data_IF_568275221532
#
_entry.id   IF_568275221532
#
_cell.length_a   1.000
_cell.length_b   1.000
_cell.length_c   1.000
_cell.angle_alpha   90.00
_cell.angle_beta   90.00
_cell.angle_gamma   90.00
#
_symmetry.space_group_name_H-M   'P 1'
#
loop_
_entity.id
_entity.type
_entity.pdbx_description
1 polymer ?
#
# COMPACT_ATOMS: atom_id res chain seq x y z
N UNK A 1 -20.58 -43.04 22.52
CA UNK A 1 -20.01 -41.97 21.87
C UNK A 1 -20.63 -41.50 20.54
N UNK A 2 -21.62 -40.59 20.48
CA UNK A 2 -22.61 -40.45 19.30
C UNK A 2 -21.38 -39.18 18.81
N UNK A 3 -21.33 -39.37 17.51
CA UNK A 3 -19.97 -38.77 17.15
C UNK A 3 -21.15 -37.55 16.07
N UNK A 4 -21.10 -36.35 16.93
CA UNK A 4 -21.39 -35.20 16.31
C UNK A 4 -20.93 -34.85 14.98
N UNK A 5 -21.55 -34.86 14.13
CA UNK A 5 -21.63 -34.80 12.79
C UNK A 5 -21.63 -33.35 12.38
N UNK A 6 -20.18 -32.49 12.51
CA UNK A 6 -20.30 -30.65 11.67
C UNK A 6 -20.78 -30.79 10.66
N UNK A 7 -22.08 -30.30 10.58
CA UNK A 7 -22.26 -29.44 9.33
C UNK A 7 -21.23 -29.10 8.33
N UNK A 8 -20.74 -29.55 6.84
CA UNK A 8 -20.00 -29.38 6.28
C UNK A 8 -20.67 -28.51 5.59
N UNK A 9 -20.40 -27.19 5.24
CA UNK A 9 -20.59 -26.13 4.67
C UNK A 9 -19.08 -25.51 3.37
N UNK A 10 -20.29 -26.25 2.21
CA UNK A 10 -19.07 -26.32 0.81
C UNK A 10 -18.90 -24.62 0.10
N UNK A 11 -18.12 -24.31 0.37
CA UNK A 11 -17.81 -22.35 -0.34
C UNK A 11 -16.90 -22.48 -1.60
N UNK A 12 -17.05 -22.24 -2.10
CA UNK A 12 -16.32 -21.66 -3.63
C UNK A 12 -14.82 -20.71 -3.48
N UNK A 13 -14.69 -20.11 -2.35
CA UNK A 13 -13.19 -20.23 -2.12
C UNK A 13 -13.10 -19.40 -0.43
N UNK A 14 -12.63 -19.96 0.44
CA UNK A 14 -11.80 -19.56 1.64
C UNK A 14 -10.42 -18.84 2.02
N UNK A 15 -10.94 -17.66 2.57
CA UNK A 15 -9.69 -16.99 3.08
C UNK A 15 -9.77 -17.25 4.56
N UNK A 16 -7.99 -16.91 4.54
CA UNK A 16 -7.58 -17.50 6.07
C UNK A 16 -6.70 -16.03 6.23
N UNK A 17 -7.04 -15.85 6.83
CA UNK A 17 -6.88 -14.17 7.57
C UNK A 17 -7.70 -13.11 7.31
N UNK A 18 -8.43 -12.40 8.04
CA UNK A 18 -9.18 -11.21 7.90
C UNK A 18 -8.53 -9.61 8.02
N UNK A 19 -7.29 -9.49 7.74
CA UNK A 19 -6.53 -8.70 7.14
C UNK A 19 -6.68 -8.03 6.12
N UNK A 20 -6.50 -6.63 5.41
CA UNK A 20 -6.14 -5.80 4.50
C UNK A 20 -6.04 -6.88 3.08
N UNK A 21 -5.28 -7.72 3.16
CA UNK A 21 -4.51 -8.37 1.95
C UNK A 21 -6.08 -9.51 1.89
N UNK A 22 -6.60 -10.09 2.72
CA UNK A 22 -7.63 -10.96 2.86
C UNK A 22 -9.04 -10.67 2.45
N UNK A 23 -9.23 -9.50 2.90
CA UNK A 23 -10.36 -8.98 3.10
C UNK A 23 -10.52 -7.59 1.31
N UNK A 24 -9.31 -7.59 0.97
CA UNK A 24 -9.55 -7.08 -0.75
C UNK A 24 -9.15 -7.67 -1.73
N UNK A 25 -8.99 -8.85 -1.23
CA UNK A 25 -9.41 -10.21 -2.11
C UNK A 25 -10.48 -10.82 -2.49
N UNK A 26 -11.11 -10.47 -1.16
CA UNK A 26 -12.28 -11.23 -0.58
C UNK A 26 -13.62 -10.57 -1.25
N UNK A 27 -13.37 -8.86 -1.36
CA UNK A 27 -14.44 -7.63 -2.17
C UNK A 27 -14.04 -8.07 -3.61
N UNK A 28 -12.93 -8.25 -4.42
CA UNK A 28 -12.01 -8.40 -5.74
C UNK A 28 -13.19 -9.45 -5.99
N UNK A 29 -13.19 -11.06 -5.33
CA UNK A 29 -13.91 -12.32 -5.45
C UNK A 29 -15.28 -11.71 -5.45
N UNK A 30 -15.83 -11.17 -5.02
CA UNK A 30 -17.57 -10.81 -4.85
C UNK A 30 -17.86 -10.04 -5.72
N UNK A 31 -17.17 -9.29 -6.06
CA UNK A 31 -17.47 -8.08 -7.55
C UNK A 31 -17.37 -8.36 -8.55
N UNK A 32 -15.71 -10.18 -8.75
CA UNK A 32 -15.85 -10.53 -10.36
C UNK A 32 -16.76 -11.48 -10.27
N UNK A 33 -17.20 -12.19 -9.25
CA UNK A 33 -17.94 -13.54 -9.13
C UNK A 33 -18.97 -13.30 -7.94
N UNK A 34 -19.80 -12.28 -8.44
CA UNK A 34 -21.07 -12.36 -6.97
C UNK A 34 -21.98 -13.40 -6.80
N UNK A 35 -22.09 -14.52 -7.67
CA UNK A 35 -22.87 -15.85 -6.92
C UNK A 35 -21.65 -16.74 -6.21
N UNK A 36 -20.83 -16.63 -5.92
CA UNK A 36 -19.67 -17.37 -4.95
C UNK A 36 -20.16 -17.12 -3.82
N UNK A 37 -19.74 -18.52 -2.93
CA UNK A 37 -19.94 -18.49 -1.43
C UNK A 37 -18.67 -18.28 -0.85
N UNK A 38 -18.34 -17.14 -0.36
CA UNK A 38 -16.58 -16.65 -0.26
C UNK A 38 -17.32 -16.51 1.23
N UNK A 39 -15.96 -17.65 2.24
CA UNK A 39 -16.11 -17.85 3.68
C UNK A 39 -14.31 -17.36 4.25
N UNK A 40 -14.64 -16.57 4.91
CA UNK A 40 -13.67 -15.71 5.90
C UNK A 40 -13.29 -16.61 6.99
N UNK A 41 -12.23 -16.68 7.50
CA UNK A 41 -11.47 -17.16 9.10
C UNK A 41 -10.68 -16.72 9.46
N UNK A 42 -10.96 -16.05 10.47
CA UNK A 42 -10.22 -14.97 11.19
C UNK A 42 -10.05 -15.94 12.84
N UNK A 43 -8.76 -15.27 13.72
CA UNK A 43 -7.94 -15.93 14.72
C UNK A 43 -8.54 -15.00 15.84
N UNK A 44 -8.25 -13.99 15.14
CA UNK A 44 -9.15 -12.67 16.28
C UNK A 44 -10.55 -12.58 16.39
N UNK A 45 -10.75 -11.69 17.44
CA UNK A 45 -12.71 -11.26 17.70
C UNK A 45 -12.65 -10.50 16.59
N UNK A 46 -11.78 -9.78 15.82
CA UNK A 46 -12.06 -8.60 14.71
C UNK A 46 -11.40 -8.93 13.64
N UNK A 47 -12.11 -8.31 12.18
CA UNK A 47 -11.05 -8.81 11.14
C UNK A 47 -9.65 -7.38 11.52
N UNK A 48 -8.22 -7.56 10.98
CA UNK A 48 -7.38 -6.50 10.81
C UNK A 48 -6.94 -6.05 12.26
N UNK A 49 -6.80 -6.82 13.00
CA UNK A 49 -6.37 -6.39 14.69
C UNK A 49 -5.25 -6.91 14.63
N UNK A 50 -4.68 -7.70 13.54
CA UNK A 50 -2.97 -8.13 13.99
C UNK A 50 -2.16 -7.43 12.62
N UNK A 51 -1.49 -7.46 12.18
CA UNK A 51 -0.50 -7.07 10.94
C UNK A 51 -1.23 -5.50 10.15
N UNK A 52 -1.92 -5.90 10.15
CA UNK A 52 -3.10 -4.64 9.57
C UNK A 52 -3.77 -3.66 10.37
N UNK A 53 -3.81 -3.86 11.59
CA UNK A 53 -4.22 -2.47 12.50
C UNK A 53 -3.03 -1.41 12.30
N UNK A 54 -3.97 -0.17 12.22
CA UNK A 54 -3.32 0.83 12.83
C UNK A 54 -1.78 1.59 13.57
N UNK A 55 -1.27 0.19 14.51
CA UNK A 55 -0.23 0.62 15.13
C UNK A 55 0.51 -0.08 14.62
N UNK A 56 0.15 -1.42 13.82
CA UNK A 56 1.35 -3.03 13.63
C UNK A 56 2.10 -2.18 12.27
N UNK A 57 1.06 -1.35 11.22
CA UNK A 57 0.68 -1.10 9.99
C UNK A 57 1.39 0.44 9.53
N UNK A 58 2.53 0.86 8.92
CA UNK A 58 2.90 1.83 8.51
C UNK A 58 2.04 2.40 7.47
N UNK A 59 0.47 1.89 7.06
CA UNK A 59 -0.68 2.20 6.57
C UNK A 59 -0.64 1.29 5.21
N UNK A 60 -1.27 0.74 4.70
CA UNK A 60 -1.36 0.32 3.44
C UNK A 60 -1.93 1.06 2.36
N UNK A 61 -1.68 2.44 2.74
CA UNK A 61 -2.34 3.51 1.81
C UNK A 61 -0.99 4.69 1.43
N UNK A 62 -0.02 4.36 1.53
CA UNK A 62 1.58 4.84 1.13
C UNK A 62 1.84 4.36 -0.14
N UNK A 63 1.90 5.50 -1.34
CA UNK A 63 2.81 5.17 -2.82
C UNK A 63 4.07 4.58 -2.68
N UNK A 64 4.44 4.07 -1.90
CA UNK A 64 6.03 3.87 -1.87
C UNK A 64 7.40 5.06 -1.75
N UNK A 65 6.39 6.14 -1.20
CA UNK A 65 7.48 7.33 -1.78
C UNK A 65 8.48 7.38 -0.63
N UNK A 66 8.37 6.99 0.17
CA UNK A 66 9.91 7.00 1.53
C UNK A 66 10.56 5.94 1.50
N UNK A 67 10.53 4.90 0.43
CA UNK A 67 10.94 3.20 0.69
C UNK A 67 12.61 3.45 -0.23
N UNK A 68 13.42 4.23 0.74
CA UNK A 68 14.61 4.26 -0.06
C UNK A 68 15.30 3.30 -0.96
N UNK A 69 15.10 1.76 -0.16
CA UNK A 69 15.40 0.28 -0.90
C UNK A 69 14.61 -0.02 -2.29
N UNK A 70 13.88 0.98 -2.16
CA UNK A 70 13.21 0.99 -3.89
C UNK A 70 13.63 1.39 -4.62
N UNK A 71 14.81 2.44 -4.47
CA UNK A 71 15.74 3.05 -4.93
C UNK A 71 17.15 1.97 -5.10
N UNK A 72 17.74 1.02 -5.13
CA UNK A 72 18.92 0.84 -4.40
C UNK A 72 19.69 1.40 -5.61
N UNK A 73 21.31 2.01 -5.22
CA UNK A 73 22.61 2.49 -5.69
C UNK A 73 23.14 1.41 -6.87
N UNK A 74 23.48 2.16 -7.93
CA UNK A 74 23.56 1.08 -9.16
C UNK A 74 25.59 1.42 -9.05
N UNK A 75 26.38 0.55 -9.82
CA UNK A 75 27.64 1.17 -9.66
C UNK A 75 27.59 2.85 -10.62
N UNK A 76 28.26 3.69 -10.00
CA UNK A 76 28.65 4.90 -10.64
C UNK A 76 27.55 5.86 -10.20
N UNK A 77 26.82 5.23 -9.27
CA UNK A 77 26.29 6.48 -7.99
C UNK A 77 24.91 6.90 -8.42
N UNK A 78 24.52 6.13 -9.34
CA UNK A 78 22.71 6.58 -10.28
C UNK A 78 21.89 5.22 -9.11
N UNK A 79 21.26 5.35 -9.54
CA UNK A 79 19.58 4.68 -8.84
C UNK A 79 18.73 4.09 -9.63
N UNK A 80 18.67 3.08 -9.04
CA UNK A 80 17.70 2.11 -10.16
C UNK A 80 16.06 2.32 -9.46
N UNK A 81 15.55 3.13 -9.98
CA UNK A 81 13.80 3.76 -9.97
C UNK A 81 12.89 2.62 -9.64
N UNK A 82 13.02 1.43 -11.07
CA UNK A 82 11.75 0.24 -11.67
C UNK A 82 11.21 0.05 -10.69
N UNK A 83 11.57 -0.18 -9.69
CA UNK A 83 10.67 -0.68 -8.44
C UNK A 83 9.83 0.57 -8.05
N UNK A 84 10.64 1.46 -7.64
CA UNK A 84 9.75 2.39 -7.19
C UNK A 84 8.09 2.66 -7.90
N UNK A 85 8.73 2.99 -9.49
CA UNK A 85 7.89 2.89 -10.29
C UNK A 85 6.65 2.31 -10.22
N UNK A 86 6.85 0.82 -10.41
CA UNK A 86 6.01 -0.69 -10.43
C UNK A 86 4.74 0.07 -8.86
N UNK A 87 5.54 -0.15 -7.74
CA UNK A 87 4.89 0.20 -6.83
C UNK A 87 4.03 1.75 -6.46
N UNK A 88 4.82 2.27 -7.24
CA UNK A 88 3.53 4.12 -7.11
C UNK A 88 2.19 3.29 -8.39
N UNK A 89 2.77 3.10 -9.68
CA UNK A 89 1.53 2.10 -10.75
C UNK A 89 0.62 1.34 -9.84
N UNK A 90 0.95 0.44 -9.22
CA UNK A 90 -0.10 -0.81 -8.13
C UNK A 90 -0.95 0.34 -7.47
N UNK A 91 -0.22 1.12 -6.68
CA UNK A 91 -0.98 2.31 -5.80
C UNK A 91 -1.96 3.09 -6.55
N UNK A 92 -1.81 3.44 -7.79
CA UNK A 92 -2.50 4.25 -8.86
C UNK A 92 -3.36 3.31 -9.16
N UNK A 93 -4.01 2.04 -9.43
CA UNK A 93 -4.33 1.25 -9.81
C UNK A 93 -5.75 0.36 -8.66
N UNK A 94 -4.99 0.55 -7.27
CA UNK A 94 -5.80 0.92 -5.92
C UNK A 94 -6.25 1.96 -5.45
N UNK A 95 -6.17 2.66 -5.90
CA UNK A 95 -6.95 4.10 -6.13
C UNK A 95 -7.86 4.23 -6.79
N UNK A 96 -7.93 3.50 -7.78
CA UNK A 96 -9.12 3.43 -9.46
C UNK A 96 -10.24 2.03 -8.75
N UNK A 97 -9.37 1.82 -7.95
CA UNK A 97 -10.36 0.12 -7.20
C UNK A 97 -11.34 0.87 -6.01
N UNK A 98 -10.64 1.54 -5.46
CA UNK A 98 -11.02 2.07 -4.39
C UNK A 98 -12.33 3.28 -4.63
N UNK A 99 -12.13 4.24 -5.71
CA UNK A 99 -12.71 4.85 -6.29
C UNK A 99 -14.25 4.06 -7.34
N UNK A 100 -13.74 2.90 -8.12
CA UNK A 100 -15.14 1.99 -8.11
C UNK A 100 -15.99 1.49 -6.91
N UNK A 101 -15.27 1.10 -5.64
CA UNK A 101 -16.02 0.36 -5.05
C UNK A 101 -17.12 1.33 -4.32
N UNK A 102 -16.35 2.99 -3.64
CA UNK A 102 -17.09 4.02 -3.56
C UNK A 102 -18.19 4.80 -4.47
N UNK A 103 -18.41 4.37 -5.59
CA UNK A 103 -19.22 4.63 -6.80
C UNK A 103 -20.41 4.09 -6.67
N UNK A 104 -20.02 2.60 -6.19
CA UNK A 104 -20.75 1.76 -6.26
C UNK A 104 -21.41 2.05 -4.77
N UNK A 105 -21.21 2.42 -3.44
CA UNK A 105 -21.73 2.72 -2.49
C UNK A 105 -21.19 1.19 -1.58
N UNK A 106 -20.16 0.46 -1.95
CA UNK A 106 -19.39 -1.01 -1.04
C UNK A 106 -18.60 -0.19 -0.09
N UNK A 107 -17.94 0.81 -0.36
CA UNK A 107 -17.69 1.59 1.05
C UNK A 107 -17.68 2.95 1.30
N UNK A 108 -17.18 3.30 2.31
CA UNK A 108 -17.66 4.74 2.66
C UNK A 108 -16.97 6.06 2.04
N UNK A 109 -17.09 7.00 2.24
CA UNK A 109 -16.79 8.36 1.78
C UNK A 109 -15.37 8.30 1.64
N UNK A 110 -14.57 8.54 0.69
CA UNK A 110 -12.66 8.48 0.59
C UNK A 110 -12.00 9.51 1.29
N UNK A 111 -12.62 10.07 2.10
CA UNK A 111 -11.69 10.99 2.96
C UNK A 111 -11.56 10.51 4.57
N UNK A 112 -12.70 8.89 4.56
CA UNK A 112 -12.66 8.80 5.82
C UNK A 112 -11.43 7.77 5.97
N UNK A 113 -11.04 7.33 4.78
CA UNK A 113 -9.72 6.10 4.53
C UNK A 113 -8.20 6.62 3.65
N UNK A 114 -8.82 7.85 2.74
CA UNK A 114 -7.03 8.39 2.34
C UNK A 114 -6.88 9.70 3.01
N UNK A 115 -5.90 9.95 2.72
CA UNK A 115 -5.53 11.34 3.47
C UNK A 115 -4.18 11.44 2.60
N UNK A 116 -4.18 12.77 2.18
CA UNK A 116 -3.20 13.04 1.45
C UNK A 116 -2.08 13.56 2.99
N UNK A 117 -0.96 13.32 2.92
CA UNK A 117 -0.16 13.68 3.70
C UNK A 117 1.63 14.02 3.07
N UNK A 118 2.28 14.41 3.71
CA UNK A 118 3.69 15.01 3.18
C UNK A 118 4.44 13.85 3.46
N UNK A 119 5.12 13.28 2.60
CA UNK A 119 6.21 12.32 2.81
C UNK A 119 7.67 12.90 2.66
N UNK A 120 8.23 12.88 3.96
CA UNK A 120 9.48 13.65 4.13
C UNK A 120 10.87 12.62 3.87
N UNK A 121 11.49 12.57 3.12
CA UNK A 121 12.98 11.56 3.01
C UNK A 121 13.98 12.60 3.57
N UNK A 122 14.49 12.06 4.51
CA UNK A 122 15.82 12.67 5.14
C UNK A 122 17.03 11.64 5.42
N UNK A 123 17.93 12.12 4.75
CA UNK A 123 19.73 11.44 4.10
C UNK A 123 20.43 12.28 4.85
N UNK A 124 21.48 11.48 5.50
CA UNK A 124 22.63 12.26 6.23
C UNK A 124 24.28 11.69 5.37
N UNK A 125 24.69 12.66 5.70
CA UNK A 125 26.14 12.37 5.55
C UNK A 125 26.42 12.38 4.07
N UNK A 126 27.71 12.46 3.85
CA UNK A 126 27.79 12.70 2.63
C UNK A 126 27.13 11.71 0.93
N UNK A 127 26.97 10.38 1.69
CA UNK A 127 26.19 9.06 0.90
C UNK A 127 24.78 9.72 0.72
N UNK A 128 24.14 9.80 2.31
CA UNK A 128 22.90 10.24 2.14
C UNK A 128 22.20 10.92 0.98
N UNK A 129 22.96 11.89 1.20
CA UNK A 129 22.70 13.40 0.53
C UNK A 129 22.40 13.12 -0.86
N UNK A 130 23.82 12.51 -1.35
CA UNK A 130 24.12 11.78 -3.07
C UNK A 130 22.74 11.31 -3.37
N UNK A 131 22.47 9.85 -2.36
CA UNK A 131 21.25 8.78 -2.60
C UNK A 131 20.06 9.74 -3.43
N UNK A 132 19.61 11.13 -1.97
CA UNK A 132 18.40 11.44 -2.53
C UNK A 132 18.64 12.48 -3.51
N UNK A 133 19.88 13.37 -3.89
CA UNK A 133 19.85 13.59 -4.93
C UNK A 133 19.93 13.09 -6.25
N UNK A 134 20.56 12.01 -6.70
CA UNK A 134 20.23 10.71 -7.38
C UNK A 134 19.16 10.23 -7.75
N UNK A 135 18.07 10.16 -6.35
CA UNK A 135 16.64 9.48 -6.50
C UNK A 135 15.77 10.71 -6.99
N UNK A 136 15.87 11.93 -6.75
CA UNK A 136 15.56 13.48 -7.14
C UNK A 136 15.36 13.38 -8.77
N UNK A 137 16.76 13.30 -9.10
CA UNK A 137 17.25 14.12 -10.58
C UNK A 137 16.76 12.44 -11.19
N UNK A 138 16.34 11.24 -11.15
CA UNK A 138 16.41 10.36 -11.65
C UNK A 138 14.52 9.89 -11.90
N UNK A 139 13.45 10.48 -10.49
CA UNK A 139 12.45 10.39 -10.52
C UNK A 139 11.84 11.61 -11.30
N UNK A 140 12.08 13.11 -10.86
CA UNK A 140 11.25 14.26 -11.21
C UNK A 140 10.84 14.37 -12.78
N UNK A 141 11.43 13.42 -13.33
CA UNK A 141 10.37 13.48 -14.76
C UNK A 141 8.93 12.64 -15.17
N UNK A 142 9.10 11.64 -13.75
CA UNK A 142 8.13 10.73 -13.86
C UNK A 142 6.49 11.42 -13.60
N UNK A 143 5.48 11.23 -14.13
CA UNK A 143 4.59 11.71 -13.69
C UNK A 143 4.00 11.32 -12.22
N UNK A 144 3.92 10.18 -11.54
CA UNK A 144 4.31 9.89 -10.16
C UNK A 144 4.52 10.59 -9.56
N UNK A 145 5.67 11.32 -9.61
CA UNK A 145 6.61 11.49 -8.80
C UNK A 145 7.26 12.97 -9.02
N UNK A 146 6.09 13.83 -10.32
CA UNK A 146 6.27 15.15 -10.86
C UNK A 146 6.33 16.44 -9.77
N UNK A 147 5.77 15.98 -8.06
CA UNK A 147 5.79 16.93 -7.19
C UNK A 147 6.53 16.93 -6.02
N UNK A 148 7.77 15.89 -6.42
CA UNK A 148 8.77 15.63 -5.69
C UNK A 148 10.22 16.82 -5.53
N UNK A 149 9.82 17.10 -4.44
CA UNK A 149 11.07 18.45 -3.93
C UNK A 149 12.24 17.42 -3.66
N UNK A 150 12.84 18.27 -3.89
CA UNK A 150 14.40 18.18 -2.69
C UNK A 150 15.26 20.02 -2.89
N UNK A 151 15.82 19.68 -1.32
CA UNK A 151 16.67 20.09 -0.75
C UNK A 151 18.13 20.05 0.14
N UNK A 152 19.06 20.66 -0.24
CA UNK A 152 20.04 20.67 0.71
C UNK A 152 20.70 21.77 1.89
N UNK A 153 19.68 22.89 1.03
CA UNK A 153 19.78 24.38 1.20
C UNK A 153 19.41 23.78 3.51
N UNK A 154 20.00 24.76 4.06
CA UNK A 154 19.97 24.69 5.48
C UNK A 154 18.95 25.92 5.66
N UNK A 155 18.64 26.69 4.89
CA UNK A 155 17.70 27.87 5.27
C UNK A 155 16.56 27.41 5.23
N UNK A 156 16.53 26.50 3.97
CA UNK A 156 14.99 25.47 3.83
C UNK A 156 14.78 24.62 4.61
N UNK A 157 15.62 23.52 5.28
CA UNK A 157 15.29 22.78 6.19
C UNK A 157 15.17 23.12 7.77
N UNK A 158 15.63 24.61 7.74
CA UNK A 158 15.36 25.19 9.21
C UNK A 158 14.05 25.57 9.66
N UNK A 159 13.12 25.78 8.81
CA UNK A 159 11.80 26.25 9.50
C UNK A 159 10.74 25.35 9.95
#
# INVERSE_FOLDING_TARGET
MRGTTVPVEEFDAVLVGGGVMGATLGVLLGELEPGWRIGMVERLGEAGLESSSAWNNAGTGHAGLCEFNYTPRLPGGSVDVSRAVEIGEQFSASLVFWAHLVSRGLIGPPQDFIRPVAHLGFGRGPDGVAHLRARWETLRGHPLFADTEYSDDRTVLGT
#
